data_IF_355477394179
#
_entry.id   IF_355477394179
#
_cell.length_a   1.000
_cell.length_b   1.000
_cell.length_c   1.000
_cell.angle_alpha   90.00
_cell.angle_beta   90.00
_cell.angle_gamma   90.00
#
_symmetry.space_group_name_H-M   'P 1'
#
loop_
_entity.id
_entity.type
_entity.pdbx_description
1 polymer ?
#
# COMPACT_ATOMS: atom_id res chain seq x y z
N UNK A 1 5.88 37.95 12.68
CA UNK A 1 5.13 36.69 11.92
C UNK A 1 3.79 36.89 12.05
N UNK A 2 3.11 37.38 10.57
CA UNK A 2 2.00 37.84 10.22
C UNK A 2 0.63 36.54 10.34
N UNK A 3 -0.15 36.50 11.03
CA UNK A 3 -1.42 35.61 11.62
C UNK A 3 -2.09 35.63 10.53
N UNK A 4 -2.36 34.28 9.92
CA UNK A 4 -3.48 34.24 8.97
C UNK A 4 -4.66 34.80 9.06
N UNK A 5 -5.44 35.95 8.35
CA UNK A 5 -6.78 36.04 8.34
C UNK A 5 -7.81 34.89 7.79
N UNK A 6 -9.10 35.29 7.90
CA UNK A 6 -10.07 34.75 7.05
C UNK A 6 -10.48 35.23 5.84
N UNK A 7 -9.99 34.46 4.71
CA UNK A 7 -10.27 34.77 3.26
C UNK A 7 -8.30 34.36 2.82
N UNK A 8 -7.39 34.17 3.34
CA UNK A 8 -6.06 33.74 3.17
C UNK A 8 -5.70 32.39 2.87
N UNK A 9 -5.00 32.03 2.38
CA UNK A 9 -4.76 31.11 1.95
C UNK A 9 -4.29 29.74 3.27
N UNK A 10 -5.33 28.64 3.26
CA UNK A 10 -4.43 27.78 4.16
C UNK A 10 -3.15 26.95 4.13
N UNK A 11 -2.38 26.77 4.93
CA UNK A 11 -1.22 26.20 4.73
C UNK A 11 -1.00 24.68 4.56
N UNK A 12 -0.70 24.68 3.50
CA UNK A 12 -0.64 23.22 3.09
C UNK A 12 0.77 22.69 3.25
N UNK A 13 1.25 21.07 3.80
CA UNK A 13 2.88 21.45 3.46
C UNK A 13 3.03 19.71 3.43
N UNK A 14 4.31 19.17 2.99
CA UNK A 14 4.87 17.86 3.14
C UNK A 14 5.38 17.79 4.42
N UNK A 15 5.55 16.63 5.58
CA UNK A 15 6.42 16.54 6.39
C UNK A 15 7.77 16.52 5.94
N UNK A 16 8.48 17.08 6.97
CA UNK A 16 9.37 17.06 6.48
C UNK A 16 10.75 16.09 5.85
N UNK A 17 9.76 14.84 6.82
CA UNK A 17 10.34 13.25 6.37
C UNK A 17 10.06 12.69 5.20
N UNK A 18 8.75 13.64 4.47
CA UNK A 18 8.48 13.02 3.11
C UNK A 18 9.40 13.65 2.18
N UNK A 19 10.35 14.93 2.21
CA UNK A 19 10.80 15.45 1.59
C UNK A 19 12.24 14.42 1.42
N UNK A 20 13.38 14.55 0.25
CA UNK A 20 14.29 14.66 -0.20
C UNK A 20 15.16 16.12 -0.39
N UNK A 21 15.93 16.22 0.43
CA UNK A 21 16.52 17.60 0.60
C UNK A 21 14.65 18.29 0.34
N UNK A 22 14.76 19.45 -0.64
CA UNK A 22 13.83 20.12 -0.63
C UNK A 22 12.81 19.67 -2.07
N UNK A 23 12.97 18.41 -2.52
CA UNK A 23 11.80 18.20 -3.50
C UNK A 23 11.15 16.72 -2.90
N UNK A 24 9.74 17.56 -3.01
CA UNK A 24 8.49 16.67 -2.61
C UNK A 24 7.95 15.25 -3.48
N UNK A 25 7.64 14.13 -2.78
CA UNK A 25 7.19 13.45 -3.94
C UNK A 25 6.40 13.62 -4.33
N UNK A 26 5.45 14.59 -4.41
CA UNK A 26 4.21 14.96 -5.50
C UNK A 26 4.03 16.66 -5.12
N UNK A 27 3.93 17.25 -6.77
CA UNK A 27 3.74 18.63 -6.83
C UNK A 27 2.33 18.37 -5.87
N UNK A 28 2.02 19.87 -5.01
CA UNK A 28 1.15 20.47 -4.55
C UNK A 28 0.07 21.04 -5.00
N UNK A 29 -0.84 21.23 -5.13
CA UNK A 29 -2.29 22.24 -5.66
C UNK A 29 -2.95 22.12 -4.28
N UNK A 30 -2.42 23.62 -4.14
CA UNK A 30 -3.06 24.04 -2.86
C UNK A 30 -4.21 25.07 -2.94
N UNK A 31 -5.74 24.61 -2.34
CA UNK A 31 -6.73 25.81 -2.54
C UNK A 31 -7.46 25.65 -1.62
N UNK A 32 -6.41 25.36 -0.33
CA UNK A 32 -7.06 25.46 1.31
C UNK A 32 -7.45 26.96 1.67
N UNK A 33 -8.38 27.44 2.13
CA UNK A 33 -8.82 29.09 2.76
C UNK A 33 -8.99 28.98 3.84
N UNK A 34 -8.73 29.60 4.30
CA UNK A 34 -8.41 30.05 6.08
C UNK A 34 -9.93 31.18 6.62
N UNK A 35 -11.19 30.44 7.35
CA UNK A 35 -12.50 31.11 7.41
C UNK A 35 -12.24 31.10 9.37
N UNK A 36 -12.78 31.92 9.59
CA UNK A 36 -13.08 32.77 10.87
C UNK A 36 -13.36 31.48 11.92
N UNK A 37 -13.90 30.72 11.48
CA UNK A 37 -14.75 29.24 11.96
C UNK A 37 -15.19 28.50 10.97
N UNK A 38 -15.58 27.22 11.39
CA UNK A 38 -16.16 25.77 10.84
C UNK A 38 -17.27 25.58 11.87
N UNK A 39 -18.41 25.34 10.65
CA UNK A 39 -19.37 24.63 11.64
C UNK A 39 -19.28 23.00 11.23
N UNK A 40 -19.65 22.48 12.01
CA UNK A 40 -19.60 20.43 11.63
C UNK A 40 -18.29 20.14 12.40
N UNK A 41 -17.77 18.75 11.76
CA UNK A 41 -16.41 18.48 11.46
C UNK A 41 -15.63 19.12 10.93
N UNK A 42 -14.49 19.46 11.13
CA UNK A 42 -13.46 20.22 10.35
C UNK A 42 -12.78 18.95 9.76
N UNK A 43 -12.97 17.67 9.84
CA UNK A 43 -12.39 16.70 9.03
C UNK A 43 -12.97 16.64 7.73
N UNK A 44 -14.01 16.74 8.05
CA UNK A 44 -14.98 16.99 6.51
C UNK A 44 -15.00 17.99 5.68
N UNK A 45 -13.86 18.46 5.97
CA UNK A 45 -13.99 19.84 5.48
C UNK A 45 -12.82 20.71 4.39
N UNK A 46 -12.16 19.15 4.42
CA UNK A 46 -10.72 19.24 3.57
C UNK A 46 -11.09 18.07 2.45
N UNK A 47 -11.04 18.48 1.13
CA UNK A 47 -10.67 17.16 0.05
C UNK A 47 -9.64 17.23 0.06
N UNK A 48 -8.77 16.21 -0.48
CA UNK A 48 -7.29 15.10 -1.36
C UNK A 48 -7.68 14.51 -1.97
N UNK A 49 -7.09 14.95 -3.09
CA UNK A 49 -7.68 14.02 -4.48
C UNK A 49 -6.36 14.33 -5.58
N UNK A 50 -6.16 13.08 -6.09
CA UNK A 50 -5.26 13.31 -7.42
C UNK A 50 -6.19 13.28 -8.71
N UNK A 51 -6.21 14.67 -9.16
CA UNK A 51 -6.53 14.98 -10.69
C UNK A 51 -6.55 13.71 -11.27
N UNK A 52 -7.17 13.44 -12.77
CA UNK A 52 -7.29 12.04 -13.19
C UNK A 52 -6.53 13.00 -14.74
N UNK A 53 -4.80 12.38 -14.70
CA UNK A 53 -4.18 12.77 -15.86
C UNK A 53 -2.70 13.44 -14.83
N UNK A 54 -3.10 13.83 -13.53
CA UNK A 54 -2.43 14.82 -12.84
C UNK A 54 -1.15 13.78 -12.18
N UNK A 55 0.11 14.11 -11.90
CA UNK A 55 0.89 13.52 -11.10
C UNK A 55 1.26 14.29 -9.75
N UNK A 56 0.56 15.15 -9.61
CA UNK A 56 0.10 16.26 -8.34
C UNK A 56 -0.88 15.56 -7.47
N UNK A 57 -0.91 16.37 -6.20
CA UNK A 57 -2.05 16.11 -5.57
C UNK A 57 -2.77 17.65 -4.97
N UNK A 58 -4.21 17.60 -5.45
CA UNK A 58 -5.01 18.55 -5.13
C UNK A 58 -5.58 18.53 -3.59
N UNK A 59 -5.19 19.76 -2.65
CA UNK A 59 -5.87 19.90 -1.37
C UNK A 59 -7.14 21.15 -1.04
N UNK A 60 -7.70 21.00 -0.58
CA UNK A 60 -8.75 21.94 -0.85
C UNK A 60 -9.82 22.07 -0.07
N UNK A 61 -10.51 22.90 0.08
CA UNK A 61 -11.96 23.13 1.24
C UNK A 61 -11.17 24.45 2.54
N UNK A 62 -11.89 24.10 3.76
CA UNK A 62 -11.48 25.48 4.36
C UNK A 62 -10.99 25.05 5.46
N UNK A 63 -10.34 26.03 6.40
CA UNK A 63 -9.50 26.09 8.18
C UNK A 63 -10.03 26.94 8.67
N UNK A 64 -10.42 26.56 10.05
CA UNK A 64 -10.60 27.64 10.63
C UNK A 64 -9.01 28.46 11.52
N UNK A 65 -8.82 30.07 11.29
CA UNK A 65 -7.53 30.11 11.85
C UNK A 65 -7.52 29.92 13.24
N UNK A 66 -6.06 29.39 13.47
CA UNK A 66 -5.28 29.04 14.99
C UNK A 66 -5.79 27.49 14.94
N UNK A 67 -6.59 26.77 14.07
CA UNK A 67 -6.32 25.09 13.71
C UNK A 67 -5.23 24.95 13.84
N UNK A 68 -5.00 23.15 14.44
CA UNK A 68 -4.03 22.65 14.12
C UNK A 68 -3.44 22.20 13.27
N UNK A 69 -2.52 22.15 12.62
CA UNK A 69 -2.13 21.19 11.57
C UNK A 69 -2.73 19.81 11.71
N UNK A 70 -3.15 19.68 10.92
CA UNK A 70 -3.03 18.08 10.88
C UNK A 70 -2.63 17.17 9.98
N UNK A 71 -2.32 15.58 10.03
CA UNK A 71 -1.77 15.18 9.13
C UNK A 71 -3.11 14.27 8.22
N UNK A 72 -2.54 14.37 6.92
CA UNK A 72 -3.57 13.62 5.80
C UNK A 72 -2.52 12.81 5.28
N UNK A 73 -2.63 11.26 5.71
CA UNK A 73 -1.88 10.39 4.63
C UNK A 73 -2.26 10.34 3.58
N UNK A 74 -1.89 10.10 2.32
CA UNK A 74 -1.63 10.30 0.81
C UNK A 74 -1.51 8.67 0.18
N UNK A 75 -1.81 7.95 -0.84
CA UNK A 75 -1.22 7.13 -1.27
C UNK A 75 -0.11 7.30 -2.29
N UNK A 76 0.67 6.32 -1.81
CA UNK A 76 1.78 6.56 -3.03
C UNK A 76 1.23 5.97 -4.73
N UNK A 77 1.30 6.36 -5.98
CA UNK A 77 0.92 6.02 -7.05
C UNK A 77 2.08 4.58 -7.56
N UNK A 78 3.08 5.06 -7.06
CA UNK A 78 4.57 3.53 -7.96
C UNK A 78 5.07 3.71 -6.31
N UNK A 79 4.52 2.61 -5.53
CA UNK A 79 5.61 2.72 -4.08
C UNK A 79 7.02 2.21 -4.82
N UNK A 80 7.00 1.17 -5.48
CA UNK A 80 8.57 0.56 -6.05
C UNK A 80 9.51 1.39 -6.71
N UNK A 81 9.03 2.31 -7.42
CA UNK A 81 9.39 4.07 -8.06
C UNK A 81 9.82 4.52 -6.70
N UNK A 82 8.90 4.83 -5.79
CA UNK A 82 9.40 5.94 -4.56
C UNK A 82 10.41 5.17 -3.72
N UNK A 83 10.34 4.06 -3.82
CA UNK A 83 11.50 3.10 -2.85
C UNK A 83 12.81 3.66 -3.33
N UNK A 84 13.09 3.29 -5.09
CA UNK A 84 13.86 3.13 -5.71
C UNK A 84 14.80 5.06 -5.75
N UNK A 85 13.38 5.96 -5.87
CA UNK A 85 13.71 7.34 -5.38
C UNK A 85 14.49 7.53 -4.46
N UNK A 86 13.92 7.55 -3.26
CA UNK A 86 14.34 7.33 -1.74
C UNK A 86 15.60 7.10 -1.67
N UNK A 87 15.85 5.55 -1.70
CA UNK A 87 17.25 4.83 -1.58
C UNK A 87 18.45 5.56 -2.37
N UNK A 88 17.77 5.76 -3.76
CA UNK A 88 19.57 6.64 -4.63
C UNK A 88 19.23 7.84 -4.05
N UNK A 89 18.24 8.73 -3.08
CA UNK A 89 18.81 9.68 -2.52
C UNK A 89 19.61 9.43 -1.38
N UNK A 90 19.53 9.00 -0.68
CA UNK A 90 20.17 7.98 0.65
C UNK A 90 21.55 7.46 0.14
N UNK A 91 21.97 7.13 -0.54
CA UNK A 91 22.81 6.46 -1.26
C UNK A 91 24.01 8.01 -1.76
N UNK A 92 23.29 8.59 -2.37
CA UNK A 92 24.39 9.78 -2.58
C UNK A 92 24.86 11.13 -1.32
N UNK A 93 23.31 10.63 -0.23
CA UNK A 93 23.95 11.88 0.73
C UNK A 93 25.23 10.82 1.40
N UNK A 94 25.54 9.41 0.80
CA UNK A 94 26.25 8.54 1.94
C UNK A 94 27.93 8.50 0.62
N UNK A 95 28.03 9.63 -0.32
CA UNK A 95 28.80 9.87 -1.57
C UNK A 95 28.87 8.45 -2.63
N UNK A 96 27.95 7.73 -2.51
CA UNK A 96 27.46 6.90 -4.03
C UNK A 96 27.20 7.67 -5.24
N UNK A 97 27.83 7.43 -5.90
CA UNK A 97 28.00 8.25 -7.57
C UNK A 97 26.49 7.49 -8.32
N UNK A 98 25.96 7.83 -8.52
CA UNK A 98 24.32 7.01 -9.61
C UNK A 98 24.64 8.56 -10.90
N UNK A 99 25.14 7.76 -11.61
CA UNK A 99 25.25 8.37 -12.76
C UNK A 99 24.05 8.05 -13.53
N UNK A 100 22.81 7.30 -13.34
CA UNK A 100 21.24 7.16 -13.94
C UNK A 100 20.45 7.89 -13.76
N UNK A 101 19.24 7.51 -13.92
CA UNK A 101 17.57 7.98 -13.27
C UNK A 101 17.41 6.25 -12.54
N UNK A 102 16.52 6.50 -11.11
CA UNK A 102 15.42 5.13 -11.15
C UNK A 102 14.52 4.77 -11.51
N UNK A 103 14.88 3.93 -11.71
CA UNK A 103 13.29 3.31 -12.06
C UNK A 103 12.74 2.25 -11.48
N UNK A 104 11.37 1.93 -11.53
CA UNK A 104 10.97 0.43 -11.65
C UNK A 104 11.49 -0.88 -11.79
N UNK A 105 11.71 -1.92 -11.83
CA UNK A 105 11.72 -2.98 -12.21
C UNK A 105 10.09 -3.78 -12.12
N UNK A 106 9.47 -4.39 -12.84
CA UNK A 106 8.33 -5.03 -12.74
C UNK A 106 8.24 -5.95 -13.77
N UNK A 107 7.91 -7.08 -13.14
CA UNK A 107 7.81 -8.38 -14.28
C UNK A 107 5.66 -8.30 -14.51
N UNK A 108 5.42 -7.90 -15.93
CA UNK A 108 3.89 -7.98 -16.36
C UNK A 108 3.13 -9.42 -15.72
N UNK A 109 2.26 -9.46 -15.41
CA UNK A 109 1.54 -10.26 -15.02
C UNK A 109 1.19 -11.32 -16.30
N UNK A 110 1.29 -12.38 -16.16
CA UNK A 110 0.95 -14.05 -17.18
C UNK A 110 0.16 -14.76 -16.67
N UNK A 111 -0.44 -15.22 -17.99
CA UNK A 111 -1.83 -16.17 -17.74
C UNK A 111 -0.83 -17.52 -16.52
N UNK A 112 0.27 -17.79 -16.57
CA UNK A 112 1.41 -19.07 -15.84
C UNK A 112 1.37 -18.28 -14.71
N UNK A 113 1.03 -17.27 -14.19
CA UNK A 113 1.07 -16.73 -13.04
C UNK A 113 -0.56 -17.27 -11.75
N UNK A 114 -1.50 -18.34 -12.84
CA UNK A 114 -2.18 -18.95 -12.46
C UNK A 114 -1.95 -20.06 -12.19
N UNK A 115 -2.30 -20.48 -10.90
CA UNK A 115 -1.39 -22.22 -10.94
C UNK A 115 -2.93 -23.13 -11.75
N UNK A 116 -3.79 -22.93 -11.95
CA UNK A 116 -4.62 -23.80 -12.40
C UNK A 116 -4.52 -23.59 -13.99
N UNK A 117 -3.78 -22.93 -14.69
CA UNK A 117 -3.41 -22.38 -16.05
C UNK A 117 -1.82 -23.17 -16.07
N UNK A 118 -0.95 -22.58 -15.55
CA UNK A 118 0.08 -23.29 -15.45
C UNK A 118 0.34 -25.26 -15.08
N UNK A 119 -0.46 -25.08 -14.29
CA UNK A 119 -0.68 -26.83 -13.99
C UNK A 119 1.06 -26.76 -12.86
N UNK A 120 1.66 -28.26 -13.58
CA UNK A 120 3.26 -28.72 -13.02
C UNK A 120 4.02 -27.64 -13.97
N UNK A 121 3.71 -26.70 -14.44
CA UNK A 121 4.28 -25.17 -14.83
C UNK A 121 5.88 -25.24 -13.77
N UNK A 122 6.72 -24.58 -13.72
CA UNK A 122 7.67 -23.82 -13.37
C UNK A 122 7.20 -22.13 -13.02
N UNK A 123 6.60 -21.65 -11.82
CA UNK A 123 6.35 -20.86 -11.63
C UNK A 123 7.08 -18.95 -12.26
N UNK A 124 6.37 -18.28 -12.99
CA UNK A 124 7.50 -17.58 -13.15
C UNK A 124 8.12 -16.36 -12.05
N UNK A 125 9.52 -16.26 -12.50
CA UNK A 125 10.26 -15.65 -11.62
C UNK A 125 10.78 -14.39 -12.32
N UNK A 126 10.58 -13.52 -11.67
CA UNK A 126 12.12 -12.36 -12.25
C UNK A 126 13.26 -12.84 -12.37
N UNK A 127 13.72 -12.50 -13.77
CA UNK A 127 15.16 -12.74 -13.66
C UNK A 127 15.89 -11.39 -12.88
N UNK A 128 16.72 -12.19 -12.00
CA UNK A 128 17.72 -10.93 -11.98
C UNK A 128 18.83 -11.48 -11.68
N UNK A 129 19.92 -10.17 -12.52
CA UNK A 129 21.31 -9.86 -12.75
C UNK A 129 21.65 -9.03 -11.63
N UNK A 130 23.31 -10.14 -11.62
CA UNK A 130 24.10 -9.74 -10.51
C UNK A 130 23.96 -10.26 -9.24
N UNK A 131 24.91 -9.91 -7.83
CA UNK A 131 24.89 -10.66 -7.05
C UNK A 131 24.65 -9.88 -5.68
N UNK A 132 23.84 -10.56 -4.70
CA UNK A 132 23.12 -9.66 -3.83
C UNK A 132 24.54 -8.91 -2.57
N UNK A 133 24.29 -7.80 -2.11
CA UNK A 133 25.62 -7.71 -1.81
C UNK A 133 24.50 -6.98 -0.33
N UNK A 134 23.58 -6.89 -0.17
CA UNK A 134 22.82 -6.40 1.24
C UNK A 134 21.72 -6.81 1.31
N UNK A 135 20.59 -7.32 2.25
CA UNK A 135 19.49 -7.27 2.90
C UNK A 135 19.06 -7.13 3.86
N UNK A 136 17.81 -6.25 3.94
CA UNK A 136 16.50 -6.06 5.09
C UNK A 136 15.74 -7.25 5.18
N UNK A 137 16.04 -7.72 6.60
CA UNK A 137 15.18 -8.56 7.06
C UNK A 137 13.85 -8.23 7.18
N UNK A 138 12.19 -8.79 6.72
CA UNK A 138 11.61 -8.04 7.68
C UNK A 138 10.93 -8.69 9.58
N UNK A 139 10.37 -7.68 9.91
CA UNK A 139 10.12 -8.58 11.35
C UNK A 139 9.64 -9.61 11.40
N UNK A 140 9.92 -10.56 12.97
CA UNK A 140 9.00 -11.96 12.71
C UNK A 140 7.30 -11.48 12.64
N UNK A 141 7.09 -12.79 11.42
CA UNK A 141 5.87 -13.33 10.52
C UNK A 141 5.03 -12.83 12.08
N UNK A 142 4.85 -13.26 12.97
CA UNK A 142 3.83 -13.31 14.61
C UNK A 142 3.42 -11.45 14.47
N UNK A 143 4.80 -10.59 14.53
CA UNK A 143 4.44 -9.07 14.75
C UNK A 143 3.26 -8.51 13.64
N UNK A 144 3.91 -8.82 12.45
CA UNK A 144 3.28 -8.67 11.17
C UNK A 144 1.68 -8.71 10.89
N UNK A 145 1.57 -10.38 11.19
CA UNK A 145 -0.19 -10.52 11.62
C UNK A 145 -0.79 -9.91 12.91
N UNK A 146 -0.40 -9.97 13.51
CA UNK A 146 -0.79 -9.14 14.81
C UNK A 146 -1.41 -7.45 14.49
N UNK A 147 -0.28 -6.94 13.82
CA UNK A 147 -0.56 -5.87 13.01
C UNK A 147 -1.84 -5.30 12.57
N UNK A 148 -1.52 -7.07 11.33
CA UNK A 148 -2.99 -7.10 10.53
C UNK A 148 -4.38 -7.21 11.01
N UNK A 149 -4.15 -7.99 12.45
CA UNK A 149 -5.42 -8.43 13.00
C UNK A 149 -6.07 -7.61 13.92
N UNK A 150 -4.74 -6.20 14.34
CA UNK A 150 -5.53 -5.68 15.37
C UNK A 150 -5.43 -3.97 14.95
N UNK A 151 -5.50 -3.90 13.12
CA UNK A 151 -5.29 -2.59 12.53
C UNK A 151 -5.98 -2.67 11.18
N UNK A 152 -6.35 -4.40 11.21
CA UNK A 152 -7.39 -4.35 9.76
C UNK A 152 -6.50 -3.99 8.50
N UNK A 153 -4.83 -3.80 8.36
CA UNK A 153 -3.93 -2.69 7.64
C UNK A 153 -4.15 -4.42 6.53
N UNK A 154 -4.85 -3.75 5.05
CA UNK A 154 -4.98 -4.37 3.72
C UNK A 154 -4.08 -4.82 3.23
N UNK A 155 -3.07 -3.61 2.76
CA UNK A 155 -1.81 -3.29 2.52
C UNK A 155 -1.01 -4.95 2.54
N UNK A 156 -0.73 -5.04 4.23
CA UNK A 156 -0.16 -5.90 4.72
C UNK A 156 -1.08 -7.44 4.41
N UNK A 157 -2.02 -7.45 4.71
CA UNK A 157 -2.85 -8.84 4.13
C UNK A 157 -2.85 -9.21 2.64
N UNK A 158 -2.77 -7.56 2.06
CA UNK A 158 -2.66 -8.67 0.67
C UNK A 158 -1.05 -9.21 -0.14
N UNK A 159 -0.14 -8.39 0.76
CA UNK A 159 1.78 -8.27 0.87
C UNK A 159 1.55 -10.21 1.67
N UNK A 160 0.95 -10.40 2.56
CA UNK A 160 0.85 -11.49 3.00
C UNK A 160 0.66 -12.80 2.56
N UNK A 161 -0.81 -12.68 1.53
CA UNK A 161 -1.21 -13.58 0.55
C UNK A 161 -0.10 -13.72 -0.77
N UNK A 162 0.45 -12.68 -1.30
CA UNK A 162 1.58 -12.39 -2.14
C UNK A 162 2.54 -13.67 -1.61
N UNK A 163 2.97 -13.38 -0.44
CA UNK A 163 4.27 -14.15 0.20
C UNK A 163 4.12 -15.45 0.55
N UNK A 164 2.76 -16.20 1.17
CA UNK A 164 2.15 -17.62 0.94
C UNK A 164 2.37 -17.96 -0.51
N UNK A 165 1.98 -16.97 -1.96
CA UNK A 165 2.07 -17.30 -3.30
C UNK A 165 3.38 -17.39 -3.90
N UNK A 166 4.54 -17.24 -2.62
CA UNK A 166 6.06 -17.52 -3.24
C UNK A 166 6.49 -18.34 -2.25
N UNK A 167 5.88 -19.45 -1.68
CA UNK A 167 6.25 -20.83 -0.89
C UNK A 167 6.74 -21.24 -1.82
N UNK A 168 5.41 -21.53 -2.62
CA UNK A 168 4.86 -22.56 -3.68
C UNK A 168 5.07 -22.18 -5.16
N UNK A 169 5.15 -21.35 -5.37
CA UNK A 169 4.97 -20.45 -6.85
C UNK A 169 5.37 -19.18 -7.05
N UNK A 170 4.86 -18.07 -7.87
CA UNK A 170 5.47 -16.83 -8.58
C UNK A 170 5.18 -15.95 -7.53
N UNK A 171 4.33 -15.64 -6.35
CA UNK A 171 4.01 -14.56 -5.82
C UNK A 171 2.52 -14.14 -6.44
N UNK A 172 2.22 -14.42 -7.01
CA UNK A 172 1.13 -14.04 -7.30
C UNK A 172 -0.38 -14.44 -5.94
N UNK A 173 -1.56 -13.62 -6.22
CA UNK A 173 -2.48 -13.28 -5.60
C UNK A 173 -2.93 -15.00 -5.96
N UNK A 174 -3.12 -15.51 -6.85
CA UNK A 174 -4.04 -16.86 -7.44
C UNK A 174 -3.25 -18.35 -6.53
N UNK A 175 -1.61 -17.81 -6.98
CA UNK A 175 -1.12 -18.92 -6.12
C UNK A 175 -1.24 -18.80 -4.35
N UNK A 176 -1.10 -17.99 -4.01
CA UNK A 176 -1.10 -17.51 -1.98
C UNK A 176 -2.88 -18.21 -1.69
N UNK A 177 -4.24 -17.74 -3.16
CA UNK A 177 -5.20 -18.46 -2.89
C UNK A 177 -5.16 -19.71 -3.14
N UNK A 178 -4.58 -20.54 -4.18
CA UNK A 178 -4.34 -21.66 -4.09
C UNK A 178 -3.91 -22.45 -3.04
N UNK A 179 -2.88 -22.13 -1.88
CA UNK A 179 -2.05 -22.51 -0.73
C UNK A 179 -3.29 -22.56 0.61
N UNK A 180 -4.43 -20.96 0.04
CA UNK A 180 -5.35 -20.87 1.39
C UNK A 180 -6.82 -22.30 1.10
N UNK A 181 -6.72 -21.97 0.13
CA UNK A 181 -7.82 -23.44 -0.91
C UNK A 181 -7.41 -24.58 -0.28
N UNK A 182 -6.17 -25.57 -0.26
CA UNK A 182 -5.37 -26.59 -0.03
C UNK A 182 -5.61 -26.68 1.52
N UNK A 183 -5.43 -24.99 2.38
CA UNK A 183 -5.45 -25.36 3.78
C UNK A 183 -7.28 -25.45 4.49
N UNK A 184 -7.93 -25.05 3.83
CA UNK A 184 -9.47 -25.19 3.82
C UNK A 184 -10.11 -26.25 3.36
N UNK A 185 -9.23 -27.12 2.58
CA UNK A 185 -9.68 -28.56 2.18
C UNK A 185 -9.12 -29.55 3.21
N UNK A 186 -7.75 -29.42 3.93
CA UNK A 186 -7.23 -29.67 4.79
C UNK A 186 -7.91 -30.04 5.76
N UNK A 187 -8.40 -28.79 6.49
CA UNK A 187 -9.34 -28.69 7.50
C UNK A 187 -10.74 -29.19 7.15
N UNK A 188 -11.48 -29.66 6.15
CA UNK A 188 -12.60 -30.06 5.62
C UNK A 188 -13.33 -29.37 5.32
N UNK A 189 -13.46 -27.96 5.19
CA UNK A 189 -14.51 -27.03 4.54
C UNK A 189 -14.90 -27.16 3.23
N UNK A 190 -16.02 -27.42 3.50
CA UNK A 190 -17.20 -27.82 1.87
C UNK A 190 -16.35 -26.34 1.06
N UNK A 191 -15.66 -26.90 -0.57
CA UNK A 191 -15.58 -25.74 -1.18
C UNK A 191 -16.54 -24.95 -1.46
N UNK A 192 -18.01 -25.15 -1.56
CA UNK A 192 -19.05 -23.88 -1.60
C UNK A 192 -19.29 -23.14 -0.50
N UNK A 193 -18.31 -23.37 0.51
CA UNK A 193 -18.22 -22.10 1.48
C UNK A 193 -17.42 -21.07 1.38
N UNK A 194 -17.23 -21.11 0.54
CA UNK A 194 -15.95 -20.23 0.40
C UNK A 194 -16.15 -19.78 -1.33
N UNK A 195 -15.28 -18.13 -1.57
CA UNK A 195 -14.78 -18.04 -2.69
C UNK A 195 -14.01 -16.28 -2.26
N UNK A 196 -12.73 -16.64 -2.77
CA UNK A 196 -11.61 -15.63 -2.28
C UNK A 196 -11.15 -14.83 -3.58
N UNK A 197 -11.03 -13.71 -3.35
CA UNK A 197 -10.50 -12.79 -4.46
C UNK A 197 -9.04 -12.09 -3.98
N UNK A 198 -9.14 -11.80 -2.48
CA UNK A 198 -7.84 -11.27 -1.72
C UNK A 198 -7.71 -11.67 -0.27
N UNK A 199 -6.77 -10.75 -0.05
CA UNK A 199 -5.96 -10.88 1.05
C UNK A 199 -6.90 -10.23 2.54
N UNK A 200 -6.89 -9.26 2.05
CA UNK A 200 -7.56 -7.88 2.85
C UNK A 200 -9.27 -7.93 2.81
N UNK A 201 -9.97 -8.54 2.26
CA UNK A 201 -11.40 -8.52 2.01
C UNK A 201 -12.05 -7.57 1.33
N UNK A 202 -11.41 -6.22 1.26
CA UNK A 202 -11.70 -5.09 0.15
C UNK A 202 -12.63 -5.71 -0.95
N UNK A 203 -12.13 -6.78 -1.71
CA UNK A 203 -12.80 -7.35 -2.62
C UNK A 203 -14.53 -7.60 -2.44
N UNK A 204 -15.36 -6.94 -3.44
CA UNK A 204 -17.08 -7.45 -2.96
C UNK A 204 -17.06 -8.76 -3.81
N UNK A 205 -16.11 -9.30 -4.44
CA UNK A 205 -15.96 -10.84 -4.64
C UNK A 205 -16.11 -11.31 -3.50
N UNK A 206 -15.29 -11.61 -2.44
CA UNK A 206 -15.40 -12.36 -1.50
C UNK A 206 -16.53 -12.76 -0.77
N UNK A 207 -16.51 -14.11 -0.98
CA UNK A 207 -17.54 -14.82 0.09
C UNK A 207 -17.35 -15.81 1.05
N UNK A 208 -17.95 -15.98 2.28
CA UNK A 208 -17.86 -17.21 3.16
C UNK A 208 -18.81 -17.31 4.11
N UNK A 209 -19.51 -18.20 3.97
CA UNK A 209 -20.23 -18.95 4.77
C UNK A 209 -20.17 -19.08 6.19
N UNK A 210 -21.12 -18.55 7.03
CA UNK A 210 -20.66 -18.32 8.65
C UNK A 210 -20.14 -19.76 9.35
N UNK A 211 -21.00 -21.19 8.94
CA UNK A 211 -20.31 -22.54 9.26
C UNK A 211 -18.83 -22.49 8.74
N UNK A 212 -18.16 -21.77 7.80
CA UNK A 212 -16.70 -21.81 7.23
C UNK A 212 -16.17 -21.21 8.59
N UNK A 213 -16.45 -19.70 9.08
CA UNK A 213 -15.94 -19.12 9.49
C UNK A 213 -15.50 -19.40 10.83
N UNK A 214 -16.52 -20.23 11.65
CA UNK A 214 -17.16 -21.19 12.68
C UNK A 214 -15.99 -22.49 12.84
N UNK A 215 -15.81 -23.05 12.01
CA UNK A 215 -14.48 -24.31 11.86
C UNK A 215 -13.07 -23.99 11.39
N UNK A 216 -12.78 -22.72 10.77
CA UNK A 216 -11.73 -22.06 10.84
C UNK A 216 -11.08 -21.77 12.09
N UNK A 217 -12.55 -20.97 13.06
CA UNK A 217 -12.18 -20.53 14.31
C UNK A 217 -12.04 -21.57 15.56
N UNK A 218 -12.66 -23.08 14.74
CA UNK A 218 -12.72 -23.93 16.01
C UNK A 218 -11.32 -25.04 15.60
N UNK A 219 -10.35 -24.90 14.46
CA UNK A 219 -9.27 -25.30 14.25
C UNK A 219 -8.12 -24.46 14.65
N UNK A 220 -8.09 -23.34 14.90
CA UNK A 220 -7.33 -21.94 15.24
C UNK A 220 -6.72 -22.01 16.45
#
# INVERSE_FOLDING_TARGET
MSWAAAGDPGMVTWRASDLLGEEPPYALLNEIVTVASVEGDPESLIGVERPTGSSGIRVYGRVAVGSAPRPIPVAVTSPAEAAAWRFAYRLRERGVMIEGTTLAAHRPQQLDDNPNVRKDGAAPSPAFEGGEIARLLPPPLIEDAAFIMKQSQNLHAELFLRRLGRVEGGGSVEDGLAIIGQMLDGIGVDRTGWDLSDGSGMSIYNRVTPRTVAKLLHWS
#
